data_IF_386376940716
#
_entry.id   IF_386376940716
#
_cell.length_a   1.000
_cell.length_b   1.000
_cell.length_c   1.000
_cell.angle_alpha   90.00
_cell.angle_beta   90.00
_cell.angle_gamma   90.00
#
_symmetry.space_group_name_H-M   'P 1'
#
loop_
_entity.id
_entity.type
_entity.pdbx_description
1 polymer ?
#
# COMPACT_ATOMS: atom_id res chain seq x y z
N UNK A 1 1.88 -24.27 27.12
CA UNK A 1 2.40 -23.58 25.59
C UNK A 1 1.02 -23.20 24.74
N UNK A 2 0.77 -22.62 24.60
CA UNK A 2 -0.05 -22.01 23.38
C UNK A 2 0.78 -21.86 22.24
N UNK A 3 0.64 -23.06 21.40
CA UNK A 3 1.76 -22.82 20.22
C UNK A 3 0.16 -22.30 19.67
N UNK A 4 0.92 -20.75 18.90
CA UNK A 4 0.81 -19.96 17.96
C UNK A 4 0.43 -20.69 16.79
N UNK A 5 -0.78 -21.24 16.31
CA UNK A 5 -0.69 -21.79 14.59
C UNK A 5 -0.67 -20.73 13.87
N UNK A 6 0.34 -20.18 13.33
CA UNK A 6 0.50 -19.45 12.46
C UNK A 6 -0.43 -19.91 11.30
N UNK A 7 -1.62 -19.49 11.03
CA UNK A 7 -2.35 -20.24 9.78
C UNK A 7 -2.09 -19.66 8.69
N UNK A 8 -1.27 -20.52 8.28
CA UNK A 8 -0.47 -20.32 6.59
C UNK A 8 -1.46 -20.08 5.80
N UNK A 9 -1.35 -18.48 5.83
CA UNK A 9 -2.43 -18.19 4.57
C UNK A 9 -2.55 -19.37 3.08
N UNK A 10 -3.93 -19.33 2.66
CA UNK A 10 -3.98 -19.89 1.37
C UNK A 10 -3.24 -19.14 0.13
N UNK A 11 -2.63 -19.58 -0.77
CA UNK A 11 -2.63 -18.96 -2.00
C UNK A 11 -3.31 -18.20 -2.72
N UNK A 12 -5.21 -18.87 -3.06
CA UNK A 12 -5.74 -17.96 -3.36
C UNK A 12 -6.50 -17.22 -2.71
N UNK A 13 -5.89 -17.15 -1.34
CA UNK A 13 -6.13 -15.34 -0.26
C UNK A 13 -4.88 -14.23 -0.55
N UNK A 14 -3.41 -15.40 -0.89
CA UNK A 14 -2.65 -14.25 -1.20
C UNK A 14 -2.75 -13.88 -2.53
N UNK A 15 -3.15 -14.39 -3.91
CA UNK A 15 -3.50 -13.91 -4.86
C UNK A 15 -4.41 -12.74 -5.22
N UNK A 16 -5.74 -13.00 -4.23
CA UNK A 16 -6.34 -11.89 -4.02
C UNK A 16 -5.89 -10.56 -3.49
N UNK A 17 -5.47 -10.77 -2.01
CA UNK A 17 -4.86 -9.77 -1.54
C UNK A 17 -3.64 -9.16 -2.61
N UNK A 18 -3.11 -9.79 -3.63
CA UNK A 18 -1.77 -8.91 -4.31
C UNK A 18 -2.79 -8.24 -5.33
N UNK A 19 -3.87 -8.78 -5.98
CA UNK A 19 -4.85 -8.32 -7.49
C UNK A 19 -5.58 -6.95 -6.41
N UNK A 20 -6.04 -7.11 -5.06
CA UNK A 20 -6.87 -5.62 -4.42
C UNK A 20 -5.62 -5.07 -4.35
N UNK A 21 -4.54 -4.88 -3.53
CA UNK A 21 -3.50 -4.18 -3.81
C UNK A 21 -3.18 -3.18 -5.41
N UNK A 22 -2.46 -4.02 -5.87
CA UNK A 22 -2.11 -3.22 -7.04
C UNK A 22 -3.78 -2.43 -7.46
N UNK A 23 -4.46 -2.65 -7.47
CA UNK A 23 -6.05 -2.15 -7.91
C UNK A 23 -6.04 -0.19 -7.29
N UNK A 24 -5.98 -0.75 -5.88
CA UNK A 24 -6.15 0.28 -4.95
C UNK A 24 -4.64 0.78 -5.30
N UNK A 25 -3.73 0.67 -4.82
CA UNK A 25 -2.31 1.48 -5.25
C UNK A 25 -2.35 2.09 -6.55
N UNK A 26 -2.50 1.76 -7.69
CA UNK A 26 -2.52 2.21 -8.93
C UNK A 26 -3.60 3.48 -8.76
N UNK A 27 -5.21 3.43 -8.42
CA UNK A 27 -5.79 4.31 -7.81
C UNK A 27 -5.35 5.80 -7.28
N UNK A 28 -4.92 4.74 -6.06
CA UNK A 28 -4.40 6.15 -4.93
C UNK A 28 -3.44 6.77 -6.33
N UNK A 29 -2.59 6.42 -6.27
CA UNK A 29 -1.30 6.73 -6.77
C UNK A 29 -1.66 8.14 -8.07
N UNK A 30 -2.51 7.42 -9.04
CA UNK A 30 -3.30 8.55 -10.26
C UNK A 30 -3.73 9.85 -9.45
N UNK A 31 -4.67 9.39 -8.36
CA UNK A 31 -4.89 10.87 -7.17
C UNK A 31 -3.75 11.61 -7.00
N UNK A 32 -2.87 10.81 -6.36
CA UNK A 32 -2.41 12.20 -5.78
C UNK A 32 -0.95 12.44 -6.66
N UNK A 33 -0.21 12.09 -7.52
CA UNK A 33 0.54 12.60 -8.06
C UNK A 33 0.11 13.81 -8.85
N UNK A 34 -0.99 13.87 -9.30
CA UNK A 34 -1.36 15.52 -9.85
C UNK A 34 -1.56 16.38 -9.04
N UNK A 35 -1.82 16.22 -7.56
CA UNK A 35 -1.57 17.00 -6.27
C UNK A 35 -0.07 17.18 -5.95
N UNK A 36 0.87 16.49 -5.96
CA UNK A 36 2.02 16.47 -5.25
C UNK A 36 2.87 17.27 -6.58
N UNK A 37 3.07 16.77 -7.48
CA UNK A 37 3.69 17.48 -8.73
C UNK A 37 5.09 16.92 -8.71
N UNK A 38 5.59 16.52 -8.06
CA UNK A 38 7.17 15.77 -7.76
C UNK A 38 6.86 14.80 -7.35
N UNK A 39 7.95 13.75 -7.94
CA UNK A 39 7.90 12.12 -7.56
C UNK A 39 8.44 12.14 -6.05
N UNK A 40 9.84 13.30 -6.10
CA UNK A 40 10.39 13.39 -4.73
C UNK A 40 9.38 13.19 -3.08
N UNK A 41 7.74 14.00 -3.69
CA UNK A 41 6.86 13.68 -2.75
C UNK A 41 6.17 12.51 -2.38
N UNK A 42 6.21 11.56 -3.47
CA UNK A 42 5.49 10.43 -3.48
C UNK A 42 6.87 9.39 -2.36
N UNK A 43 8.20 9.72 -2.92
CA UNK A 43 8.85 8.97 -2.27
C UNK A 43 9.17 9.14 -0.89
N UNK A 44 9.17 10.49 -0.70
CA UNK A 44 8.79 10.61 0.81
C UNK A 44 7.49 9.87 1.62
N UNK A 45 6.42 9.61 1.05
CA UNK A 45 5.33 9.34 1.72
C UNK A 45 5.55 7.76 1.77
N UNK A 46 6.42 6.55 0.74
CA UNK A 46 6.29 5.58 0.47
C UNK A 46 7.77 5.06 1.32
N UNK A 47 8.61 6.20 2.02
CA UNK A 47 9.48 6.29 2.93
C UNK A 47 8.99 6.06 4.20
N UNK A 48 7.99 6.73 4.43
CA UNK A 48 7.28 6.98 5.62
C UNK A 48 6.19 5.55 5.65
N UNK A 49 5.94 5.11 5.07
CA UNK A 49 4.82 4.04 4.53
C UNK A 49 6.12 2.62 5.01
N UNK A 50 7.02 2.40 4.18
CA UNK A 50 7.90 1.23 4.68
C UNK A 50 8.48 1.73 5.78
N UNK A 51 8.98 2.28 6.37
CA UNK A 51 9.72 2.87 8.10
C UNK A 51 8.10 2.27 9.16
N UNK A 52 7.11 2.32 8.76
CA UNK A 52 5.95 1.62 9.77
C UNK A 52 5.89 0.56 9.43
N UNK A 53 6.02 -0.40 8.24
CA UNK A 53 6.45 -1.49 8.08
C UNK A 53 7.03 -2.60 8.75
N UNK A 54 8.36 -1.83 8.22
CA UNK A 54 9.18 -2.65 9.08
C UNK A 54 9.60 -2.16 10.96
N UNK A 55 9.71 -1.62 10.90
CA UNK A 55 9.10 -1.40 12.28
C UNK A 55 7.51 -1.84 12.87
N UNK A 56 7.45 -3.13 12.38
CA UNK A 56 6.03 -3.75 13.06
C UNK A 56 4.51 -2.99 13.16
N UNK A 57 4.45 -1.56 12.52
CA UNK A 57 3.45 -0.72 12.98
C UNK A 57 2.58 -0.85 11.57
N UNK A 58 2.06 -2.59 11.65
CA UNK A 58 1.21 -2.59 10.53
C UNK A 58 0.17 -1.82 10.29
N UNK A 59 -0.67 -1.58 11.93
CA UNK A 59 -2.11 -0.71 11.63
C UNK A 59 -1.76 0.80 11.64
N UNK A 60 -0.56 1.40 12.17
CA UNK A 60 -0.41 2.73 11.68
C UNK A 60 0.28 2.94 9.83
N UNK A 61 0.81 1.89 9.29
CA UNK A 61 0.53 1.84 7.92
C UNK A 61 -0.94 1.93 7.37
N UNK A 62 -1.43 0.87 7.77
CA UNK A 62 -2.93 1.01 6.90
C UNK A 62 -3.76 2.15 7.54
N UNK A 63 -3.46 2.55 8.56
CA UNK A 63 -4.25 4.26 8.89
C UNK A 63 -4.02 5.21 8.09
N UNK A 64 -2.48 5.31 8.22
CA UNK A 64 -1.71 6.34 6.86
C UNK A 64 -2.35 5.47 5.39
N UNK A 65 -2.32 4.45 4.82
CA UNK A 65 -3.36 4.37 3.81
C UNK A 65 -4.77 5.33 3.42
N UNK A 66 -5.21 4.53 4.53
CA UNK A 66 -6.89 5.28 5.22
C UNK A 66 -6.51 6.35 5.05
N UNK A 67 -5.99 7.30 4.99
CA UNK A 67 -5.63 8.69 5.55
C UNK A 67 -5.10 9.32 4.02
N UNK A 68 -4.64 8.83 3.28
CA UNK A 68 -3.93 9.23 1.76
C UNK A 68 -5.64 9.26 0.86
N UNK A 69 -6.53 8.36 0.79
CA UNK A 69 -7.55 7.92 0.10
C UNK A 69 -8.21 9.13 0.63
N UNK A 70 -8.40 9.59 1.78
CA UNK A 70 -9.26 10.67 2.27
C UNK A 70 -8.56 11.92 1.67
N UNK A 71 -6.94 12.43 1.59
CA UNK A 71 -6.00 12.97 0.74
C UNK A 71 -6.62 13.29 -0.75
N UNK A 72 -6.71 12.32 -1.43
CA UNK A 72 -7.17 11.87 -2.37
C UNK A 72 -8.58 12.28 -3.02
N UNK A 73 -9.39 12.40 -2.10
CA UNK A 73 -10.61 12.90 -2.25
C UNK A 73 -11.96 11.19 -2.31
N UNK A 74 -10.85 10.31 -1.84
CA UNK A 74 -11.42 9.21 -2.34
C UNK A 74 -12.21 8.41 -1.13
N UNK A 75 -13.00 7.02 -1.58
CA UNK A 75 -14.03 6.74 -0.13
C UNK A 75 -12.73 5.83 -0.12
N UNK A 76 -12.37 5.19 0.98
CA UNK A 76 -11.80 3.94 1.90
C UNK A 76 -12.14 2.92 1.29
N UNK A 77 -11.90 1.92 0.50
CA UNK A 77 -12.45 1.31 0.20
C UNK A 77 -12.54 -0.26 0.99
N UNK A 78 -13.98 -0.59 1.07
CA UNK A 78 -14.15 -1.65 2.05
C UNK A 78 -14.06 -2.84 1.84
N UNK A 79 -13.14 -3.35 0.63
CA UNK A 79 -12.36 -4.85 0.79
C UNK A 79 -10.75 -4.23 1.35
N UNK A 80 -10.70 -3.03 1.56
CA UNK A 80 -9.41 -3.08 2.37
C UNK A 80 -9.54 -3.07 3.79
N UNK A 81 -10.64 -2.03 4.15
CA UNK A 81 -11.30 -2.22 5.59
C UNK A 81 -11.51 -3.66 6.05
N UNK A 82 -12.30 -4.20 5.28
CA UNK A 82 -12.30 -6.11 6.18
C UNK A 82 -11.09 -6.71 6.09
N UNK A 83 -10.16 -6.24 5.83
CA UNK A 83 -8.88 -6.80 6.09
C UNK A 83 -8.22 -5.93 7.41
N UNK A 84 -8.42 -5.08 7.70
CA UNK A 84 -8.48 -4.53 9.41
C UNK A 84 -8.95 -5.41 10.76
N UNK A 85 -9.38 -6.48 10.07
CA UNK A 85 -9.44 -7.24 11.44
C UNK A 85 -9.06 -8.33 11.02
N UNK A 86 -7.77 -8.90 10.34
CA UNK A 86 -6.99 -10.24 10.18
C UNK A 86 -5.70 -9.74 10.43
N UNK A 87 -4.73 -10.00 11.40
CA UNK A 87 -3.47 -9.52 11.81
C UNK A 87 -2.19 -9.95 10.41
N UNK A 88 -2.18 -11.17 9.89
CA UNK A 88 -2.08 -11.74 8.62
C UNK A 88 -2.28 -11.16 7.48
N UNK A 89 -3.49 -10.63 7.15
CA UNK A 89 -3.79 -10.22 5.94
C UNK A 89 -2.95 -8.66 5.77
N UNK A 90 -2.96 -8.35 6.85
CA UNK A 90 -2.89 -6.75 7.32
C UNK A 90 -1.63 -6.82 6.87
N UNK A 91 -0.81 -7.35 7.04
CA UNK A 91 1.10 -7.47 7.20
C UNK A 91 1.14 -7.47 5.64
N UNK A 92 0.49 -9.02 5.16
CA UNK A 92 0.92 -9.09 3.62
C UNK A 92 0.49 -7.78 2.81
N UNK A 93 -1.08 -7.58 3.22
CA UNK A 93 -1.31 -6.66 2.20
C UNK A 93 -0.58 -5.35 2.22
N UNK A 94 -0.09 -4.70 3.71
CA UNK A 94 1.03 -3.71 3.48
C UNK A 94 2.10 -3.41 2.44
N UNK A 95 2.75 -5.27 3.00
CA UNK A 95 3.97 -5.99 1.94
C UNK A 95 3.46 -5.47 0.29
N UNK A 96 2.56 -6.19 -0.13
CA UNK A 96 2.09 -5.97 -1.67
C UNK A 96 1.87 -4.20 -2.23
N UNK A 97 1.36 -3.79 -1.42
CA UNK A 97 1.21 -2.26 -1.21
C UNK A 97 2.38 -1.59 -1.18
N UNK A 98 3.31 -1.89 -0.58
CA UNK A 98 4.42 -0.98 -0.79
C UNK A 98 5.53 -1.26 -1.78
N UNK A 99 5.04 -3.01 -2.25
CA UNK A 99 6.14 -3.40 -3.46
C UNK A 99 5.59 -2.62 -4.89
N UNK A 100 4.01 -2.41 -4.60
CA UNK A 100 3.06 -1.81 -5.81
C UNK A 100 3.69 -0.34 -5.75
N UNK A 101 3.31 0.02 -4.78
CA UNK A 101 3.53 1.10 -4.71
C UNK A 101 4.97 1.82 -5.16
N UNK A 102 6.06 1.31 -4.95
CA UNK A 102 7.57 1.42 -5.56
C UNK A 102 7.91 1.30 -6.55
N UNK A 103 6.97 0.19 -7.36
CA UNK A 103 6.93 -0.65 -8.84
C UNK A 103 6.43 0.93 -9.92
N UNK A 104 5.22 1.74 -9.49
CA UNK A 104 5.05 2.78 -9.95
C UNK A 104 5.88 3.57 -9.46
N UNK A 105 5.99 4.10 -8.56
CA UNK A 105 7.06 5.25 -8.44
C UNK A 105 8.08 5.30 -9.51
N UNK A 106 9.05 4.20 -9.58
CA UNK A 106 10.07 3.71 -10.52
C UNK A 106 9.97 4.34 -11.66
N UNK A 107 8.24 3.70 -12.05
CA UNK A 107 7.85 3.78 -13.62
C UNK A 107 7.53 5.42 -14.23
N UNK A 108 7.29 6.17 -13.07
CA UNK A 108 7.25 7.08 -12.82
C UNK A 108 8.50 8.36 -13.36
N UNK A 109 9.14 7.98 -12.55
CA UNK A 109 10.75 8.31 -12.07
C UNK A 109 11.38 8.30 -13.76
N UNK A 110 11.08 7.14 -14.34
CA UNK A 110 11.29 6.57 -15.85
C UNK A 110 11.16 7.52 -16.81
N UNK A 111 9.77 7.63 -16.82
CA UNK A 111 8.92 8.72 -17.87
C UNK A 111 9.37 10.15 -17.29
N UNK A 112 10.08 10.74 -16.11
CA UNK A 112 10.30 11.88 -16.16
C UNK A 112 11.73 12.27 -17.32
N UNK A 113 12.27 10.97 -16.77
CA UNK A 113 13.75 10.98 -17.67
C UNK A 113 13.96 11.35 -18.77
N UNK A 114 12.48 10.17 -19.60
CA UNK A 114 12.92 10.12 -21.24
C UNK A 114 12.03 11.72 -21.37
N UNK A 115 11.63 12.87 -21.33
CA UNK A 115 11.02 13.82 -21.76
C UNK A 115 12.19 15.05 -21.84
N UNK A 116 13.76 14.31 -21.38
CA UNK A 116 14.57 15.42 -21.73
C UNK A 116 15.41 15.41 -23.38
#
# INVERSE_FOLDING_TARGET
MKESRDEVMGNDVKSMLNAISGTYTILLIDKLFPMLKKTSDMEDIYSALAALAEMGRVMEAMQMIRGLFGIAGEEYPCLIASLEEQENMQEFFVMEFLEDFFEIIEEYRLGEKCEI
#
